data_IF_341461184717
#
_entry.id   IF_341461184717
#
_cell.length_a   1.000
_cell.length_b   1.000
_cell.length_c   1.000
_cell.angle_alpha   90.00
_cell.angle_beta   90.00
_cell.angle_gamma   90.00
#
_symmetry.space_group_name_H-M   'P 1'
#
loop_
_entity.id
_entity.type
_entity.pdbx_description
1 polymer ?
#
# COMPACT_ATOMS: atom_id res chain seq x y z
N UNK A 1 -9.18 -13.27 2.00
CA UNK A 1 -8.62 -13.54 0.80
C UNK A 1 -7.88 -14.80 0.22
N UNK A 2 -7.40 -15.36 -0.41
CA UNK A 2 -6.28 -16.18 -0.61
C UNK A 2 -5.67 -15.65 -2.25
N UNK A 3 -4.26 -16.34 -2.44
CA UNK A 3 -3.25 -15.83 -3.54
C UNK A 3 -3.09 -17.01 -4.42
N UNK A 4 -3.94 -16.97 -5.74
CA UNK A 4 -3.23 -17.71 -6.85
C UNK A 4 -3.24 -17.48 -8.24
N UNK A 5 -1.96 -17.86 -8.50
CA UNK A 5 -1.52 -17.06 -9.55
C UNK A 5 -0.81 -15.97 -9.95
N UNK A 6 -1.14 -15.04 -9.42
CA UNK A 6 -1.18 -13.53 -9.04
C UNK A 6 -2.68 -13.34 -9.37
N UNK A 7 -3.62 -13.96 -8.99
CA UNK A 7 -4.76 -13.41 -8.55
C UNK A 7 -5.39 -13.49 -7.06
N UNK A 8 -6.06 -12.66 -6.80
CA UNK A 8 -6.47 -12.35 -5.57
C UNK A 8 -8.29 -13.40 -5.25
N UNK A 9 -8.18 -13.99 -4.97
CA UNK A 9 -9.66 -14.74 -4.69
C UNK A 9 -10.12 -14.46 -3.15
N UNK A 10 -11.39 -14.41 -3.12
CA UNK A 10 -12.45 -14.37 -1.79
C UNK A 10 -11.88 -15.72 -0.84
N UNK A 11 -11.54 -16.04 -0.25
CA UNK A 11 -11.43 -17.71 0.53
C UNK A 11 -13.39 -18.00 0.41
N UNK A 12 -12.87 -19.05 -0.26
CA UNK A 12 -14.36 -19.96 0.16
C UNK A 12 -15.06 -20.23 1.71
N UNK A 13 -16.58 -19.76 1.88
CA UNK A 13 -16.39 -20.13 2.64
C UNK A 13 -16.14 -21.42 3.74
N UNK A 14 -16.54 -22.66 3.14
CA UNK A 14 -16.00 -23.79 3.69
C UNK A 14 -15.04 -23.49 4.38
N UNK A 15 -13.42 -23.48 3.26
CA UNK A 15 -12.12 -23.52 3.69
C UNK A 15 -12.15 -22.38 4.90
N UNK A 16 -13.01 -21.16 4.87
CA UNK A 16 -13.14 -20.43 5.45
C UNK A 16 -13.13 -20.89 7.54
N UNK A 17 -13.91 -21.44 7.12
CA UNK A 17 -14.79 -21.98 8.50
C UNK A 17 -13.97 -23.39 8.55
N UNK A 18 -13.75 -23.96 8.05
CA UNK A 18 -12.98 -25.51 8.47
C UNK A 18 -11.35 -24.77 9.04
N UNK A 19 -10.78 -24.05 8.10
CA UNK A 19 -9.27 -22.96 8.41
C UNK A 19 -9.09 -22.35 9.62
N UNK A 20 -10.23 -21.26 9.47
CA UNK A 20 -10.27 -20.66 10.49
C UNK A 20 -11.25 -20.30 11.19
N UNK A 21 -11.50 -21.16 12.12
CA UNK A 21 -13.10 -21.09 13.04
C UNK A 21 -13.36 -20.40 13.79
N UNK A 22 -12.03 -19.54 14.92
CA UNK A 22 -12.16 -18.05 15.24
C UNK A 22 -12.54 -16.83 14.03
N UNK A 23 -12.11 -16.87 13.30
CA UNK A 23 -12.31 -15.94 12.34
C UNK A 23 -13.91 -15.61 11.83
N UNK A 24 -14.10 -17.34 11.27
CA UNK A 24 -15.60 -17.48 10.76
C UNK A 24 -16.70 -16.80 11.82
N UNK A 25 -15.90 -17.37 13.22
CA UNK A 25 -16.99 -17.20 14.12
C UNK A 25 -17.20 -15.84 14.35
N UNK A 26 -16.39 -14.68 14.56
CA UNK A 26 -16.21 -13.42 14.75
C UNK A 26 -16.59 -12.87 13.71
N UNK A 27 -16.90 -13.24 12.00
CA UNK A 27 -17.45 -12.47 11.07
C UNK A 27 -18.79 -13.10 10.84
N UNK A 28 -19.09 -13.95 11.75
CA UNK A 28 -20.54 -14.42 11.98
C UNK A 28 -21.31 -13.65 12.54
N UNK A 29 -20.38 -13.48 14.00
CA UNK A 29 -21.08 -12.69 14.67
C UNK A 29 -21.81 -10.99 14.65
N UNK A 30 -21.07 -10.63 13.42
CA UNK A 30 -20.95 -9.55 13.01
C UNK A 30 -21.75 -9.15 11.21
N UNK A 31 -22.04 -10.60 11.23
CA UNK A 31 -22.81 -10.65 9.86
C UNK A 31 -23.85 -9.71 9.03
N UNK A 32 -24.47 -8.94 10.13
CA UNK A 32 -25.66 -8.65 10.57
C UNK A 32 -25.51 -6.94 9.56
N UNK A 33 -23.61 -6.40 10.56
CA UNK A 33 -23.54 -5.53 10.01
C UNK A 33 -23.04 -5.42 8.66
N UNK A 34 -22.20 -6.36 8.17
CA UNK A 34 -21.42 -6.70 7.57
C UNK A 34 -22.39 -6.35 5.97
N UNK A 35 -23.66 -7.06 6.01
CA UNK A 35 -24.76 -6.94 4.94
C UNK A 35 -25.31 -5.74 4.88
N UNK A 36 -25.34 -4.71 5.61
CA UNK A 36 -25.77 -3.96 5.44
C UNK A 36 -24.63 -2.81 4.72
N UNK A 37 -23.14 -3.22 4.87
CA UNK A 37 -22.66 -1.85 3.76
C UNK A 37 -23.28 -2.13 2.40
N UNK A 38 -23.13 -0.71 1.88
CA UNK A 38 -23.57 -0.22 0.51
C UNK A 38 -21.83 -0.31 -0.13
N UNK A 39 -21.81 -0.84 -0.20
CA UNK A 39 -20.53 -1.78 -1.11
C UNK A 39 -20.76 -1.92 -3.06
N UNK A 40 -19.76 -1.52 -3.83
CA UNK A 40 -19.73 -2.05 -4.94
C UNK A 40 -18.13 -2.77 -4.95
N UNK A 41 -18.47 -4.13 -5.90
CA UNK A 41 -20.46 -4.78 -6.18
C UNK A 41 -20.96 -5.28 -4.78
N UNK A 42 -22.31 -5.64 -5.15
CA UNK A 42 -23.14 -5.63 -4.04
C UNK A 42 -23.15 -7.34 -3.76
N UNK A 43 -23.25 -6.75 -1.98
CA UNK A 43 -23.01 -8.06 -1.24
C UNK A 43 -24.00 -9.17 -2.12
N UNK A 44 -23.40 -10.57 -2.29
CA UNK A 44 -24.34 -11.77 -2.29
C UNK A 44 -24.61 -12.35 -1.18
N UNK A 45 -24.96 -13.41 -1.33
CA UNK A 45 -24.91 -14.60 -0.33
C UNK A 45 -24.13 -15.40 0.39
N UNK A 46 -23.17 -15.45 -0.51
CA UNK A 46 -21.82 -16.12 -0.53
C UNK A 46 -20.65 -15.34 -0.40
N UNK A 47 -20.75 -14.34 -0.36
CA UNK A 47 -19.81 -13.33 -0.31
C UNK A 47 -19.79 -12.22 1.22
N UNK A 48 -20.82 -12.18 1.76
CA UNK A 48 -21.03 -11.27 2.33
C UNK A 48 -19.88 -11.06 3.96
N UNK A 49 -19.01 -11.65 3.67
CA UNK A 49 -17.50 -11.77 4.43
C UNK A 49 -16.33 -10.73 3.56
N UNK A 50 -16.98 -10.17 2.37
CA UNK A 50 -15.78 -9.64 1.10
C UNK A 50 -15.80 -8.06 1.96
N UNK A 51 -14.12 -7.48 1.72
CA UNK A 51 -14.15 -6.44 1.91
C UNK A 51 -14.81 -5.46 0.76
N UNK A 52 -15.25 -4.14 1.49
CA UNK A 52 -15.96 -3.27 0.56
C UNK A 52 -15.55 -2.43 0.02
N UNK A 53 -13.57 -2.45 -0.50
CA UNK A 53 -12.83 -1.97 -1.32
C UNK A 53 -11.77 -2.59 -0.74
N UNK A 54 -11.38 -3.65 -2.32
CA UNK A 54 -9.99 -4.39 -1.64
C UNK A 54 -9.17 -3.63 -2.69
N UNK A 55 -8.10 -2.46 -2.32
CA UNK A 55 -7.06 -2.20 -3.45
C UNK A 55 -6.17 -2.57 -3.22
N UNK A 56 -5.28 -3.10 -4.26
CA UNK A 56 -3.94 -3.33 -4.10
C UNK A 56 -3.69 -4.77 -3.82
N UNK A 57 -4.61 -5.47 -3.10
CA UNK A 57 -4.65 -6.77 -2.26
C UNK A 57 -3.57 -7.51 -2.79
N UNK A 58 -3.52 -7.48 -4.40
CA UNK A 58 -2.52 -8.66 -4.66
C UNK A 58 -1.17 -8.28 -4.80
N UNK A 59 -0.78 -6.85 -3.98
CA UNK A 59 0.82 -6.46 -3.07
C UNK A 59 1.03 -6.24 -1.58
N UNK A 60 -0.36 -6.33 -1.10
CA UNK A 60 -0.19 -5.57 0.10
C UNK A 60 0.95 -6.86 1.14
N UNK A 61 1.04 -8.02 0.79
CA UNK A 61 2.19 -8.42 1.73
C UNK A 61 3.56 -8.73 0.23
N UNK A 62 3.66 -8.29 -0.79
CA UNK A 62 4.75 -8.11 -1.66
C UNK A 62 6.39 -7.34 -0.84
N UNK A 63 7.26 -8.24 -0.61
CA UNK A 63 8.68 -7.20 0.01
C UNK A 63 9.69 -7.26 -1.28
N UNK A 64 10.40 -6.79 -1.50
CA UNK A 64 10.75 -5.05 -0.18
C UNK A 64 10.16 -4.77 -1.19
N UNK A 65 9.22 -3.81 -0.07
CA UNK A 65 8.22 -2.41 -0.75
C UNK A 65 8.53 -1.58 0.24
N UNK A 66 7.97 -0.16 -0.47
CA UNK A 66 8.27 1.14 0.71
C UNK A 66 7.06 1.31 1.03
N UNK A 67 6.52 1.25 2.81
CA UNK A 67 5.42 2.02 2.62
C UNK A 67 4.77 3.08 3.31
N UNK A 68 4.24 4.06 2.70
CA UNK A 68 4.02 5.63 2.33
C UNK A 68 2.91 5.63 3.46
N UNK A 69 2.87 6.85 4.46
CA UNK A 69 1.95 7.56 5.09
C UNK A 69 1.17 8.38 4.07
N UNK A 70 -0.66 8.30 4.11
CA UNK A 70 -1.09 8.71 3.05
C UNK A 70 -0.64 10.33 3.61
N UNK A 71 -1.58 10.50 4.99
CA UNK A 71 -1.65 11.61 5.48
C UNK A 71 -1.01 11.92 6.66
N UNK A 72 0.32 13.03 6.69
CA UNK A 72 1.21 12.82 7.39
C UNK A 72 2.39 14.36 7.24
N UNK A 73 2.30 14.59 8.95
CA UNK A 73 3.34 15.80 8.76
C UNK A 73 4.67 15.19 8.39
N UNK A 74 5.50 16.06 7.69
CA UNK A 74 6.66 15.57 7.43
C UNK A 74 6.60 14.00 6.73
N UNK A 75 7.59 13.58 6.05
CA UNK A 75 8.25 12.29 5.48
C UNK A 75 7.39 10.96 6.26
N UNK A 76 6.65 10.35 5.99
CA UNK A 76 6.50 8.58 6.39
C UNK A 76 6.82 7.97 5.60
N UNK A 77 8.35 7.08 4.91
CA UNK A 77 8.84 6.32 4.26
C UNK A 77 9.44 5.26 4.79
N UNK A 78 8.53 3.74 5.08
CA UNK A 78 9.99 3.06 5.67
C UNK A 78 9.82 1.92 4.50
N UNK A 79 11.25 1.19 4.82
CA UNK A 79 11.26 -0.10 3.78
C UNK A 79 10.44 -1.17 4.87
N UNK A 80 10.08 -1.59 3.86
CA UNK A 80 9.50 -3.40 4.58
C UNK A 80 10.32 -4.71 3.71
N UNK A 81 10.70 -4.92 4.22
CA UNK A 81 11.33 -6.42 3.62
C UNK A 81 10.55 -8.00 4.42
N UNK A 82 10.02 -7.70 5.04
CA UNK A 82 9.12 -9.37 5.60
C UNK A 82 8.06 -9.21 5.23
N UNK A 83 7.09 -8.46 4.32
CA UNK A 83 5.94 -8.78 3.76
C UNK A 83 4.75 -8.16 4.51
N UNK A 84 5.27 -8.08 5.12
CA UNK A 84 4.00 -6.74 5.97
C UNK A 84 3.10 -6.83 5.79
N UNK A 85 1.51 -7.21 5.63
CA UNK A 85 0.46 -7.02 5.29
C UNK A 85 -0.45 -5.90 5.93
N UNK A 86 -0.32 -4.91 4.64
CA UNK A 86 -1.26 -3.65 4.66
C UNK A 86 -1.92 -3.33 3.67
N UNK A 87 -3.02 -3.47 4.48
CA UNK A 87 -4.54 -3.03 3.11
C UNK A 87 -4.81 -1.45 3.02
N UNK A 88 -4.00 -0.86 1.84
CA UNK A 88 -4.71 0.50 1.37
C UNK A 88 -6.02 0.56 1.67
N UNK A 89 -6.59 1.91 2.45
CA UNK A 89 -7.55 2.00 2.28
C UNK A 89 -8.27 3.88 2.47
N UNK A 90 -8.69 4.44 1.98
CA UNK A 90 -9.03 5.80 2.37
C UNK A 90 -7.81 7.08 2.66
N UNK A 91 -8.30 8.24 2.70
CA UNK A 91 -7.63 9.13 2.65
C UNK A 91 -6.39 9.11 3.87
N UNK A 92 -6.56 8.92 4.63
CA UNK A 92 -5.82 8.45 6.03
C UNK A 92 -4.87 7.14 6.46
N UNK A 93 -4.99 6.19 5.40
CA UNK A 93 -4.15 4.98 5.55
C UNK A 93 -2.89 4.91 4.97
N UNK A 94 -2.48 4.68 4.20
CA UNK A 94 -0.73 3.64 3.97
C UNK A 94 -1.17 3.44 2.24
N UNK A 95 -0.11 3.98 1.67
CA UNK A 95 0.07 3.61 0.46
C UNK A 95 1.41 2.61 0.20
N UNK A 96 1.15 1.82 -1.16
CA UNK A 96 2.82 0.97 -0.75
C UNK A 96 3.39 1.60 -2.37
N UNK A 97 4.61 1.02 -2.53
CA UNK A 97 5.28 1.54 -3.85
C UNK A 97 6.21 0.53 -3.75
N UNK A 98 5.78 -0.53 -4.55
CA UNK A 98 6.50 -1.64 -4.70
C UNK A 98 7.86 -2.05 -5.81
N UNK A 99 8.62 -2.10 -5.89
CA UNK A 99 9.50 -2.11 -6.68
C UNK A 99 10.32 -3.27 -7.47
N UNK A 100 9.90 -3.22 -9.02
CA UNK A 100 9.99 -4.06 -9.81
C UNK A 100 11.41 -4.83 -9.69
N UNK A 101 11.24 -6.52 -10.09
CA UNK A 101 12.62 -6.78 -9.52
C UNK A 101 13.97 -6.66 -10.96
N UNK A 102 13.32 -6.01 -11.96
CA UNK A 102 14.28 -5.49 -13.07
C UNK A 102 14.55 -4.17 -12.77
N UNK A 103 14.08 -3.42 -12.07
CA UNK A 103 14.79 -2.14 -11.38
C UNK A 103 16.24 -1.95 -10.96
N UNK A 104 16.21 -0.88 -11.62
CA UNK A 104 18.26 -0.96 -11.30
C UNK A 104 17.94 -0.43 -10.22
N UNK A 105 17.62 0.72 -9.50
CA UNK A 105 17.74 1.92 -8.31
C UNK A 105 17.37 1.20 -7.47
N UNK A 106 18.40 1.06 -5.98
CA UNK A 106 18.30 0.26 -4.68
C UNK A 106 16.57 0.71 -3.96
N UNK A 107 16.14 -0.28 -3.67
CA UNK A 107 14.94 0.29 -2.42
C UNK A 107 15.16 1.55 -1.44
N UNK A 108 16.51 1.88 -1.19
CA UNK A 108 16.98 2.29 -0.14
C UNK A 108 17.43 3.76 -0.59
N UNK A 109 17.67 3.74 -1.83
CA UNK A 109 18.33 5.05 -2.94
C UNK A 109 17.04 5.60 -2.80
N UNK A 110 15.77 5.00 -3.68
CA UNK A 110 14.25 5.46 -3.79
C UNK A 110 13.61 5.92 -2.14
N UNK A 111 14.18 5.25 -1.21
CA UNK A 111 13.41 5.85 0.04
C UNK A 111 14.12 7.20 0.12
N UNK A 112 15.45 7.00 0.37
CA UNK A 112 16.60 8.48 0.55
C UNK A 112 15.86 9.57 -0.30
N UNK A 113 15.89 9.11 -0.97
CA UNK A 113 15.66 10.46 -2.37
C UNK A 113 13.81 11.22 -1.48
N UNK A 114 12.71 9.83 -1.60
CA UNK A 114 11.54 10.07 -1.52
C UNK A 114 11.57 11.19 0.00
N UNK A 115 12.54 10.54 0.94
CA UNK A 115 12.90 11.75 2.68
C UNK A 115 13.62 12.24 2.45
N UNK A 116 13.90 13.13 1.34
CA UNK A 116 14.79 14.08 1.10
C UNK A 116 14.41 15.76 1.56
N UNK A 117 14.89 16.98 2.02
CA UNK A 117 13.62 18.01 2.17
C UNK A 117 13.56 18.66 0.45
N UNK A 118 14.14 18.05 -0.40
CA UNK A 118 13.62 17.98 -1.85
C UNK A 118 12.24 17.62 -1.68
N UNK A 119 12.29 16.12 -1.72
CA UNK A 119 11.16 15.53 -2.02
C UNK A 119 9.60 15.93 -1.46
N UNK A 120 10.10 16.06 -0.02
CA UNK A 120 9.13 17.40 1.20
C UNK A 120 8.86 18.75 0.57
N UNK A 121 9.84 19.59 0.33
CA UNK A 121 9.30 20.65 -0.35
C UNK A 121 8.37 20.32 -1.75
N UNK A 122 8.51 19.38 -2.80
CA UNK A 122 8.22 19.15 -3.72
C UNK A 122 6.23 18.70 -3.76
N UNK A 123 6.14 17.59 -2.33
CA UNK A 123 5.08 17.14 -1.84
C UNK A 123 4.17 18.55 -1.11
N UNK A 124 4.63 19.55 -0.57
CA UNK A 124 3.77 20.56 0.24
C UNK A 124 3.41 21.47 -0.60
N UNK A 125 3.88 22.05 -2.30
CA UNK A 125 3.66 22.50 -3.44
C UNK A 125 2.37 21.38 -4.10
N UNK A 126 2.66 20.02 -3.96
CA UNK A 126 1.56 19.27 -4.75
C UNK A 126 0.53 18.60 -3.92
N UNK A 127 0.48 18.41 -2.72
CA UNK A 127 -0.11 18.14 -1.90
C UNK A 127 -1.58 18.68 -1.39
N UNK A 128 -2.26 18.05 -1.04
CA UNK A 128 -3.49 18.61 -0.43
C UNK A 128 -3.10 18.55 1.12
N UNK A 129 -3.10 20.54 1.67
CA UNK A 129 -2.90 20.80 2.83
C UNK A 129 -4.07 20.63 3.83
N UNK A 130 -4.53 19.74 4.71
CA UNK A 130 -5.13 20.07 5.91
C UNK A 130 -5.20 20.58 6.73
N UNK A 131 -5.80 20.52 7.57
CA UNK A 131 -5.93 21.42 9.05
C UNK A 131 -4.82 20.52 9.86
N UNK A 132 -4.09 21.39 10.60
CA UNK A 132 -3.12 21.06 11.76
C UNK A 132 -1.71 21.10 10.97
N UNK A 133 -1.63 21.15 9.25
CA UNK A 133 -0.65 21.03 8.68
C UNK A 133 0.02 19.88 7.95
N UNK A 134 -1.08 18.89 8.14
CA UNK A 134 -0.73 17.49 7.48
C UNK A 134 -1.32 17.81 6.07
N UNK A 135 -0.46 16.55 5.32
CA UNK A 135 -0.32 17.14 4.18
C UNK A 135 -0.80 15.45 3.06
N UNK A 136 -1.96 15.55 2.20
CA UNK A 136 -2.02 14.30 1.64
C UNK A 136 -1.36 13.66 0.33
N UNK A 137 -0.08 12.81 0.68
CA UNK A 137 0.79 11.88 0.01
C UNK A 137 0.08 10.88 -0.65
N UNK A 138 -1.14 10.89 -1.37
CA UNK A 138 -1.96 10.25 -2.10
C UNK A 138 -0.96 9.68 -3.28
N UNK A 139 -1.59 8.86 -3.96
CA UNK A 139 -0.10 7.82 -5.23
C UNK A 139 -0.46 8.58 -6.65
N UNK A 140 -1.40 9.68 -6.59
CA UNK A 140 -1.35 11.47 -7.79
C UNK A 140 0.09 11.80 -7.29
N UNK A 141 -0.14 12.32 -5.81
CA UNK A 141 1.75 13.33 -5.70
C UNK A 141 2.97 12.34 -5.67
N UNK A 142 2.94 11.21 -5.41
CA UNK A 142 3.95 10.04 -5.05
C UNK A 142 4.50 9.81 -6.74
N UNK A 143 3.64 9.61 -7.96
CA UNK A 143 4.16 9.25 -8.93
C UNK A 143 4.66 10.60 -9.76
N UNK A 144 4.71 11.69 -9.40
CA UNK A 144 4.65 13.01 -9.40
C UNK A 144 6.49 13.33 -9.31
N UNK A 145 6.71 12.74 -7.71
CA UNK A 145 7.89 13.35 -6.98
C UNK A 145 9.18 12.80 -8.14
N UNK A 146 9.83 13.67 -8.58
CA UNK A 146 10.95 13.31 -9.88
C UNK A 146 12.02 12.14 -9.27
N UNK A 147 12.69 11.34 -9.69
CA UNK A 147 13.78 10.31 -8.87
C UNK A 147 15.34 10.69 -9.81
N UNK A 148 16.04 11.30 -9.23
CA UNK A 148 17.33 11.99 -10.03
C UNK A 148 17.70 10.03 -11.00
N UNK A 149 17.89 10.21 -12.48
CA UNK A 149 18.82 9.26 -12.97
C UNK A 149 20.26 9.18 -13.11
N UNK A 150 20.41 7.88 -12.59
CA UNK A 150 21.95 7.53 -12.06
C UNK A 150 22.14 6.54 -13.46
N UNK A 151 23.58 7.34 -14.03
CA UNK A 151 24.29 6.52 -14.93
C UNK A 151 24.93 5.53 -14.44
N UNK A 152 24.56 4.34 -14.04
CA UNK A 152 25.50 3.46 -13.69
C UNK A 152 27.02 3.32 -14.39
N UNK A 153 27.22 3.35 -15.25
CA UNK A 153 28.77 3.03 -15.71
C UNK A 153 29.09 3.87 -15.65
N UNK A 154 28.91 5.03 -14.96
CA UNK A 154 29.86 6.68 -14.26
C UNK A 154 29.55 6.03 -12.70
N UNK A 155 31.22 5.57 -12.35
CA UNK A 155 31.90 5.04 -11.22
C UNK A 155 31.09 6.38 -10.34
N UNK A 156 31.16 8.00 -10.54
CA UNK A 156 31.09 8.94 -9.26
C UNK A 156 29.47 8.78 -9.01
N UNK A 157 28.60 8.43 -10.09
CA UNK A 157 27.12 8.41 -9.52
C UNK A 157 26.96 7.27 -9.22
N UNK A 158 27.35 5.88 -9.68
CA UNK A 158 27.19 4.90 -9.00
C UNK A 158 27.22 4.86 -7.77
N UNK A 159 28.46 5.63 -6.93
CA UNK A 159 29.05 5.56 -5.69
C UNK A 159 27.52 6.29 -5.22
N UNK A 160 27.00 7.28 -5.60
CA UNK A 160 26.23 7.79 -4.84
C UNK A 160 24.80 7.42 -4.72
N UNK A 161 24.70 6.25 -5.73
CA UNK A 161 23.21 5.30 -5.56
C UNK A 161 23.82 4.46 -4.06
N UNK A 162 24.94 3.46 -4.01
CA UNK A 162 25.19 2.62 -3.26
C UNK A 162 25.33 3.43 -2.08
#
# INVERSE_FOLDING_TARGET
YVKKDKKIELINISILKEKYPYGFAFLTKVKSKLLQRNIWPPIMENDWYKYGRHQALENCDSAPKIIVGILSKGYKYSVDHEGVFISSGGTAGYSLINIPNDCLYSIYYIQAILSSKYSEWFVSLSGEVFEGGFIARGTKVQKQIPIPNINFNNPAERLTHD
#
